data_IF_479588560504
#
_entry.id   IF_479588560504
#
_cell.length_a   1.000
_cell.length_b   1.000
_cell.length_c   1.000
_cell.angle_alpha   90.00
_cell.angle_beta   90.00
_cell.angle_gamma   90.00
#
_symmetry.space_group_name_H-M   'P 1'
#
loop_
_entity.id
_entity.type
_entity.pdbx_description
1 polymer ?
#
# COMPACT_ATOMS: atom_id res chain seq x y z
N UNK A 1 10.22 15.89 11.19
CA UNK A 1 11.15 15.63 9.65
C UNK A 1 10.41 14.41 8.66
N UNK A 2 10.68 13.32 9.63
CA UNK A 2 9.94 12.30 9.42
C UNK A 2 8.22 12.33 10.03
N UNK A 3 7.24 12.16 9.58
CA UNK A 3 5.51 12.11 10.47
C UNK A 3 5.03 11.13 9.70
N UNK A 4 4.03 11.06 10.32
CA UNK A 4 2.39 10.09 9.24
C UNK A 4 2.44 10.68 8.34
N UNK A 5 2.65 9.93 6.72
CA UNK A 5 3.11 9.93 5.57
C UNK A 5 1.46 10.52 4.69
N UNK A 6 0.43 10.53 5.84
CA UNK A 6 -0.49 11.05 5.19
C UNK A 6 -0.90 12.73 5.59
N UNK A 7 -0.53 12.94 6.62
CA UNK A 7 -0.06 14.53 6.48
C UNK A 7 0.71 15.22 6.24
N UNK A 8 1.80 14.24 5.33
CA UNK A 8 2.82 15.17 4.38
C UNK A 8 2.39 15.53 2.83
N UNK A 9 2.49 16.58 2.07
CA UNK A 9 2.36 16.48 1.08
C UNK A 9 2.84 16.07 0.26
N UNK A 10 2.47 15.84 -1.45
CA UNK A 10 2.95 14.95 -2.21
C UNK A 10 4.67 15.08 -2.67
N UNK A 11 4.96 16.47 -2.58
CA UNK A 11 6.19 17.29 -3.05
C UNK A 11 7.21 16.74 -1.62
N UNK A 12 6.83 16.65 -0.65
CA UNK A 12 7.02 16.46 0.54
C UNK A 12 7.77 15.19 0.53
N UNK A 13 7.10 14.01 0.64
CA UNK A 13 6.88 12.63 0.67
C UNK A 13 7.84 12.38 -0.61
N UNK A 14 7.90 12.55 -1.66
CA UNK A 14 9.18 12.57 -2.97
C UNK A 14 10.13 13.21 -2.14
N UNK A 15 10.30 14.04 -1.83
CA UNK A 15 11.96 14.52 -1.44
C UNK A 15 12.30 13.42 -0.13
N UNK A 16 11.55 13.28 0.98
CA UNK A 16 11.86 12.53 2.11
C UNK A 16 12.03 11.05 1.22
N UNK A 17 11.49 10.24 0.75
CA UNK A 17 11.49 8.83 -0.12
C UNK A 17 13.12 9.40 -0.47
N UNK A 18 13.17 9.87 -1.57
CA UNK A 18 15.00 10.11 -2.37
C UNK A 18 15.53 9.78 -0.70
N UNK A 19 15.46 10.60 0.36
CA UNK A 19 17.06 10.56 1.40
C UNK A 19 16.61 9.58 2.12
N UNK A 20 15.49 9.27 2.60
CA UNK A 20 15.34 7.71 2.99
C UNK A 20 16.56 6.47 2.08
N UNK A 21 16.03 6.74 0.81
CA UNK A 21 16.36 5.52 0.13
C UNK A 21 17.87 5.86 -0.33
N UNK A 22 18.07 6.87 -0.51
CA UNK A 22 19.80 7.58 -0.66
C UNK A 22 20.51 7.62 0.53
N UNK A 23 20.10 7.05 1.79
CA UNK A 23 21.07 7.35 2.96
C UNK A 23 21.96 6.38 3.24
N UNK A 24 23.35 6.26 2.80
CA UNK A 24 24.39 5.31 2.99
C UNK A 24 24.08 4.41 4.46
N UNK A 25 23.88 3.28 4.49
CA UNK A 25 23.46 2.29 5.79
C UNK A 25 21.52 2.28 6.10
N UNK A 26 21.42 2.88 4.90
CA UNK A 26 19.83 2.48 5.22
C UNK A 26 19.56 1.53 4.29
N UNK A 27 19.07 0.03 4.13
CA UNK A 27 18.83 -0.77 3.60
C UNK A 27 17.08 -0.94 3.65
N UNK A 28 16.53 -0.67 2.71
CA UNK A 28 14.93 -1.00 2.12
C UNK A 28 14.73 -2.08 1.35
N UNK A 29 13.31 -2.37 1.36
CA UNK A 29 12.37 -3.07 0.23
C UNK A 29 11.07 -2.64 0.25
N UNK A 30 10.41 -3.10 -0.73
CA UNK A 30 9.06 -2.92 -0.78
C UNK A 30 8.50 -4.12 -1.86
N UNK A 31 7.29 -4.53 -0.98
CA UNK A 31 6.42 -5.76 -1.91
C UNK A 31 5.50 -5.36 -1.36
N UNK A 32 4.70 -6.72 -3.05
CA UNK A 32 3.10 -5.70 -2.90
C UNK A 32 2.51 -7.25 -3.12
N UNK A 33 1.23 -7.17 -2.50
CA UNK A 33 0.36 -8.34 -2.73
C UNK A 33 -0.60 -8.40 -4.32
N UNK A 34 -0.59 -8.69 -4.53
CA UNK A 34 -1.44 -8.89 -6.21
C UNK A 34 -2.95 -8.66 -5.65
N UNK A 35 -3.61 -8.49 -7.19
CA UNK A 35 -5.31 -8.20 -7.08
C UNK A 35 -5.82 -9.62 -6.42
N UNK A 36 -5.10 -10.71 -7.20
CA UNK A 36 -6.19 -12.36 -6.92
C UNK A 36 -5.63 -12.36 -5.68
N UNK A 37 -4.71 -12.20 -5.29
CA UNK A 37 -3.95 -12.38 -3.57
C UNK A 37 -4.67 -12.21 -2.64
N UNK A 38 -5.04 -10.94 -2.56
CA UNK A 38 -6.03 -9.76 -1.99
C UNK A 38 -7.22 -10.15 -2.04
N UNK A 39 -8.16 -10.84 -3.37
CA UNK A 39 -9.21 -11.42 -3.61
C UNK A 39 -9.57 -12.98 -2.78
N UNK A 40 -8.19 -13.58 -3.02
CA UNK A 40 -7.98 -15.05 -2.16
C UNK A 40 -7.83 -14.63 -0.88
N UNK A 41 -7.43 -14.25 -0.04
CA UNK A 41 -6.76 -13.97 1.02
C UNK A 41 -7.55 -13.15 2.13
N UNK A 42 -8.77 -12.22 1.74
CA UNK A 42 -8.82 -10.50 2.23
C UNK A 42 -7.65 -9.91 2.18
N UNK A 43 -7.77 -8.60 2.51
CA UNK A 43 -7.00 -7.24 3.09
C UNK A 43 -6.00 -7.65 3.83
N UNK A 44 -6.45 -8.05 5.17
CA UNK A 44 -5.43 -8.04 6.32
C UNK A 44 -4.66 -9.66 6.09
N UNK A 45 -4.77 -10.88 5.67
CA UNK A 45 -4.10 -11.34 5.02
C UNK A 45 -3.12 -11.21 4.27
N UNK A 46 -3.25 -10.48 3.07
CA UNK A 46 -2.60 -9.49 1.97
C UNK A 46 -1.79 -9.05 2.27
N UNK A 47 -2.16 -7.96 3.52
CA UNK A 47 -1.10 -7.07 3.55
C UNK A 47 -0.26 -7.75 4.75
N UNK A 48 -0.48 -8.85 5.62
CA UNK A 48 0.68 -9.46 6.48
C UNK A 48 1.45 -10.29 5.42
N UNK A 49 0.89 -10.91 3.80
CA UNK A 49 1.69 -11.42 3.20
C UNK A 49 3.09 -10.27 2.61
N UNK A 50 2.40 -9.23 2.77
CA UNK A 50 3.32 -8.41 1.66
C UNK A 50 4.71 -7.37 2.78
N UNK A 51 3.98 -7.71 4.00
CA UNK A 51 5.11 -7.50 4.88
C UNK A 51 5.89 -7.69 5.37
N UNK A 52 5.61 -9.56 5.28
CA UNK A 52 6.17 -10.74 5.32
C UNK A 52 7.54 -10.87 4.19
N UNK A 53 6.89 -10.65 3.26
CA UNK A 53 7.98 -10.32 1.74
C UNK A 53 8.53 -9.29 1.60
N UNK A 54 8.44 -8.22 2.39
CA UNK A 54 9.33 -7.16 2.38
C UNK A 54 10.37 -7.00 3.65
N UNK A 55 9.78 -7.89 4.35
CA UNK A 55 10.88 -7.90 5.35
C UNK A 55 11.88 -9.05 5.24
N UNK A 56 11.48 -10.17 4.73
CA UNK A 56 12.38 -11.50 3.89
C UNK A 56 13.82 -11.23 3.09
N UNK A 57 13.03 -9.85 1.98
CA UNK A 57 13.64 -9.23 0.77
C UNK A 57 15.18 -8.33 1.33
N UNK A 58 15.18 -8.49 2.35
CA UNK A 58 16.06 -7.13 2.85
C UNK A 58 17.59 -8.14 3.00
N UNK A 59 18.73 -7.78 2.89
CA UNK A 59 19.63 -8.02 2.82
C UNK A 59 20.98 -7.20 3.35
N UNK A 60 21.32 -7.08 4.60
CA UNK A 60 21.40 -8.22 5.61
C UNK A 60 20.08 -8.39 6.48
N UNK A 61 19.12 -9.52 6.88
CA UNK A 61 17.67 -9.59 7.13
C UNK A 61 17.90 -8.97 8.48
N UNK A 62 16.97 -8.62 9.31
CA UNK A 62 16.82 -7.50 10.00
C UNK A 62 16.18 -9.12 11.29
N UNK A 63 16.96 -8.65 12.23
CA UNK A 63 16.94 -9.15 13.78
C UNK A 63 15.64 -8.96 14.57
N UNK A 64 15.20 -8.49 13.92
CA UNK A 64 13.40 -7.39 14.70
C UNK A 64 13.00 -6.44 14.02
N UNK A 65 11.81 -6.90 14.07
CA UNK A 65 10.64 -5.71 13.22
C UNK A 65 10.01 -5.11 14.07
N UNK A 66 10.03 -3.34 14.02
CA UNK A 66 8.58 -2.48 14.40
C UNK A 66 7.56 -2.82 13.56
N UNK A 67 6.32 -3.19 13.84
CA UNK A 67 5.34 -2.96 12.78
C UNK A 67 4.27 -2.10 13.37
N UNK A 68 3.66 -0.98 12.17
CA UNK A 68 2.20 -0.32 12.44
C UNK A 68 1.13 -1.40 12.58
N UNK A 69 0.20 -1.20 13.80
CA UNK A 69 -0.87 -2.14 14.12
C UNK A 69 -0.96 -3.00 15.19
N UNK A 70 -1.64 -3.95 14.91
CA UNK A 70 -1.95 -5.44 15.61
C UNK A 70 -0.95 -6.36 15.63
N UNK A 71 -0.71 -7.08 16.52
CA UNK A 71 0.30 -8.44 16.06
C UNK A 71 0.12 -9.06 15.01
N UNK A 72 1.13 -9.23 14.43
CA UNK A 72 1.07 -10.42 12.93
C UNK A 72 1.61 -12.09 13.53
N UNK A 73 0.45 -12.71 13.73
CA UNK A 73 0.47 -14.40 14.56
C UNK A 73 1.82 -14.87 13.60
N UNK A 74 1.96 -15.10 12.13
CA UNK A 74 2.50 -15.54 11.32
C UNK A 74 3.43 -14.62 10.40
N UNK A 75 4.42 -13.86 11.31
CA UNK A 75 5.08 -13.25 11.01
C UNK A 75 6.72 -13.81 11.08
N UNK A 76 7.57 -13.96 10.14
CA UNK A 76 8.73 -14.90 10.03
C UNK A 76 9.79 -14.33 10.61
N UNK A 77 9.75 -12.67 11.28
CA UNK A 77 10.69 -12.35 11.83
C UNK A 77 10.10 -11.92 13.52
N UNK A 78 11.26 -12.12 14.45
CA UNK A 78 10.69 -11.64 15.57
C UNK A 78 9.99 -9.69 15.44
N UNK A 79 8.90 -9.46 16.08
CA UNK A 79 7.97 -8.27 15.69
C UNK A 79 7.71 -7.78 17.18
N UNK A 80 7.35 -6.64 17.14
CA UNK A 80 6.73 -6.36 18.22
C UNK A 80 5.56 -5.01 17.56
N UNK A 81 4.43 -4.88 17.78
CA UNK A 81 3.22 -4.54 16.92
C UNK A 81 2.58 -3.24 17.56
N UNK A 82 2.81 -1.83 17.16
CA UNK A 82 3.05 -0.75 17.58
C UNK A 82 1.34 -0.02 16.92
N UNK A 83 0.53 0.26 17.96
CA UNK A 83 -0.53 0.71 17.24
C UNK A 83 -0.23 2.48 16.94
N UNK A 84 -0.51 3.21 15.31
CA UNK A 84 -0.24 3.98 15.23
C UNK A 84 1.61 4.85 15.17
N UNK A 85 1.97 2.98 14.74
CA UNK A 85 3.37 3.30 14.98
C UNK A 85 4.16 4.19 14.61
N UNK A 86 3.80 4.47 13.51
CA UNK A 86 3.78 5.47 12.15
C UNK A 86 4.40 6.93 13.01
N UNK A 87 3.79 7.19 14.19
CA UNK A 87 3.80 8.79 14.96
C UNK A 87 4.76 8.07 16.25
N UNK A 88 5.34 7.37 16.75
CA UNK A 88 6.01 6.98 17.51
C UNK A 88 7.25 6.51 17.05
N UNK A 89 7.64 5.44 16.41
CA UNK A 89 8.89 5.38 15.61
C UNK A 89 9.06 5.53 14.79
N UNK A 90 10.36 6.23 13.95
CA UNK A 90 11.01 7.24 13.19
C UNK A 90 11.28 5.95 12.28
N UNK A 91 11.58 4.63 11.98
CA UNK A 91 11.91 3.67 11.16
C UNK A 91 10.21 3.35 10.70
N UNK A 92 9.44 2.96 11.34
CA UNK A 92 7.91 2.98 10.99
C UNK A 92 7.21 4.01 10.00
N UNK A 93 7.70 5.44 10.29
CA UNK A 93 7.19 6.60 9.71
C UNK A 93 7.94 6.18 8.41
N UNK A 94 9.27 6.19 8.40
CA UNK A 94 10.56 5.66 6.98
C UNK A 94 9.41 4.87 6.12
N UNK A 95 9.40 3.42 6.20
CA UNK A 95 8.96 2.74 5.82
C UNK A 95 7.34 3.15 5.17
N UNK A 96 6.14 4.32 5.95
CA UNK A 96 4.72 4.20 5.04
C UNK A 96 5.49 5.29 4.61
N UNK A 97 6.07 6.17 4.29
CA UNK A 97 6.72 7.19 3.53
C UNK A 97 6.87 6.11 1.74
N UNK A 98 8.18 5.32 2.05
CA UNK A 98 8.41 4.33 1.23
C UNK A 98 7.19 3.68 0.74
N UNK A 99 6.36 2.92 1.20
CA UNK A 99 5.36 2.10 0.78
C UNK A 99 4.36 3.16 0.23
N UNK A 100 4.16 4.27 0.52
CA UNK A 100 3.33 4.73 -0.04
C UNK A 100 3.86 5.72 -1.47
N UNK A 101 4.86 6.66 -1.30
CA UNK A 101 5.59 6.72 -2.40
C UNK A 101 5.44 6.20 -3.62
N UNK A 102 6.13 4.31 -3.21
CA UNK A 102 5.86 3.62 -4.08
C UNK A 102 4.65 2.60 -4.99
N UNK A 103 3.48 2.80 -3.57
CA UNK A 103 2.18 2.81 -4.04
C UNK A 103 1.34 3.99 -5.23
N UNK A 104 2.29 4.86 -5.00
CA UNK A 104 1.50 5.93 -5.46
C UNK A 104 2.25 6.19 -6.81
N UNK A 105 2.94 5.67 -7.07
CA UNK A 105 3.72 5.50 -8.54
C UNK A 105 3.25 4.51 -9.07
N UNK A 106 3.01 3.66 -8.67
CA UNK A 106 2.03 2.54 -9.35
C UNK A 106 1.17 2.72 -10.17
N UNK A 107 0.57 3.59 -9.50
CA UNK A 107 -0.91 4.05 -9.57
C UNK A 107 -0.85 5.04 -10.57
N UNK A 108 0.03 5.49 -10.92
CA UNK A 108 0.35 6.54 -11.61
C UNK A 108 0.03 6.18 -13.01
N UNK A 109 0.94 4.80 -13.04
CA UNK A 109 1.40 3.76 -14.15
C UNK A 109 0.25 3.39 -14.66
N UNK A 110 -0.83 2.82 -14.10
CA UNK A 110 -1.64 2.19 -14.15
C UNK A 110 -2.64 3.68 -14.79
N UNK A 111 -3.29 4.47 -14.21
CA UNK A 111 -3.88 5.61 -14.30
C UNK A 111 -3.73 6.18 -16.08
N UNK A 112 -2.21 5.67 -16.42
CA UNK A 112 -2.04 5.68 -17.82
C UNK A 112 -2.28 4.84 -18.77
N UNK A 113 -2.06 3.57 -18.50
CA UNK A 113 -3.13 2.25 -19.13
C UNK A 113 -4.40 2.46 -19.15
N UNK A 114 -5.45 2.96 -17.66
CA UNK A 114 -6.71 3.00 -18.20
C UNK A 114 -6.93 4.30 -17.40
N UNK A 115 -6.91 5.59 -18.26
CA UNK A 115 -7.28 7.03 -17.99
C UNK A 115 -8.66 7.15 -17.39
N UNK A 116 -9.69 6.76 -17.90
CA UNK A 116 -10.70 6.76 -17.32
C UNK A 116 -11.31 6.50 -16.34
N UNK A 117 -10.78 5.62 -15.42
CA UNK A 117 -10.97 5.36 -13.70
C UNK A 117 -10.24 6.50 -12.59
N UNK A 118 -9.50 7.58 -13.00
CA UNK A 118 -8.49 8.46 -12.60
C UNK A 118 -8.09 8.23 -10.83
N UNK A 119 -7.57 6.76 -11.63
CA UNK A 119 -6.44 6.31 -10.34
C UNK A 119 -5.16 7.68 -9.74
N UNK A 120 -4.64 8.00 -10.57
CA UNK A 120 -3.86 9.23 -10.21
C UNK A 120 -3.94 10.07 -9.30
N UNK A 121 -5.41 10.25 -9.17
CA UNK A 121 -6.00 11.68 -8.34
C UNK A 121 -6.18 11.01 -7.05
N UNK A 122 -7.23 9.84 -6.93
CA UNK A 122 -8.08 9.34 -6.06
C UNK A 122 -7.23 7.86 -5.21
N UNK A 123 -6.19 7.30 -5.81
CA UNK A 123 -5.54 6.39 -5.76
C UNK A 123 -6.35 4.82 -5.63
N UNK A 124 -7.15 4.41 -6.66
CA UNK A 124 -7.81 3.65 -6.17
C UNK A 124 -8.57 3.72 -5.17
N UNK A 125 -8.93 4.84 -4.09
CA UNK A 125 -10.00 4.76 -3.15
C UNK A 125 -11.70 5.20 -3.93
N UNK A 126 -12.60 4.62 -3.43
CA UNK A 126 -13.92 4.87 -3.63
C UNK A 126 -14.49 6.07 -3.74
N UNK A 127 -13.91 6.94 -4.77
CA UNK A 127 -14.77 8.39 -4.02
C UNK A 127 -15.90 8.26 -5.37
N UNK A 128 -16.66 9.42 -5.20
CA UNK A 128 -18.11 9.32 -6.31
C UNK A 128 -17.40 9.17 -7.62
N UNK A 129 -16.37 9.96 -8.09
CA UNK A 129 -15.98 10.05 -9.41
C UNK A 129 -15.37 8.40 -9.83
N UNK A 130 -14.85 8.04 -8.71
CA UNK A 130 -14.49 6.69 -9.17
C UNK A 130 -15.24 5.12 -9.45
N UNK A 131 -16.76 5.35 -8.36
CA UNK A 131 -17.80 4.92 -8.26
C UNK A 131 -18.38 5.24 -9.88
N UNK A 132 -18.53 6.21 -10.12
CA UNK A 132 -19.01 6.29 -11.63
C UNK A 132 -18.32 5.84 -13.04
N UNK A 133 -16.92 5.83 -13.08
CA UNK A 133 -16.05 5.94 -14.10
C UNK A 133 -16.51 3.67 -13.88
N UNK A 134 -16.30 3.49 -12.65
CA UNK A 134 -16.56 1.73 -12.23
C UNK A 134 -17.88 1.39 -13.09
N UNK A 135 -18.90 2.03 -12.75
CA UNK A 135 -20.11 2.12 -13.44
C UNK A 135 -20.41 1.90 -14.74
N UNK A 136 -19.43 2.95 -14.89
CA UNK A 136 -19.63 3.29 -16.95
C UNK A 136 -18.77 2.14 -17.72
N UNK A 137 -17.29 1.87 -17.06
CA UNK A 137 -16.68 1.19 -18.04
C UNK A 137 -16.49 -0.12 -17.35
N UNK A 138 -17.62 -0.59 -16.09
CA UNK A 138 -17.24 -1.94 -15.50
C UNK A 138 -15.91 -1.82 -15.28
N UNK A 139 -15.39 -2.96 -14.44
CA UNK A 139 -14.07 -3.12 -13.26
C UNK A 139 -12.58 -3.54 -14.27
N UNK A 140 -11.81 -3.09 -14.09
CA UNK A 140 -10.19 -3.55 -14.97
C UNK A 140 -10.06 -4.14 -14.19
N UNK A 141 -8.99 -5.04 -14.16
CA UNK A 141 -7.89 -6.14 -14.08
C UNK A 141 -7.30 -5.68 -12.46
N UNK A 142 -7.08 -4.18 -11.82
CA UNK A 142 -6.53 -3.74 -10.95
C UNK A 142 -7.50 -3.32 -10.07
N UNK A 143 -9.05 -3.73 -10.24
CA UNK A 143 -10.06 -3.46 -9.19
C UNK A 143 -9.89 -4.87 -8.52
N UNK A 144 -10.19 -4.85 -7.61
CA UNK A 144 -10.12 -6.08 -6.26
C UNK A 144 -11.57 -6.70 -6.16
N UNK A 145 -12.16 -7.32 -6.85
CA UNK A 145 -13.45 -8.39 -6.93
C UNK A 145 -14.37 -8.82 -5.92
N UNK A 146 -13.38 -8.67 -4.95
CA UNK A 146 -14.21 -9.07 -3.66
C UNK A 146 -14.53 -7.91 -2.68
N UNK A 147 -14.48 -6.60 -3.38
CA UNK A 147 -14.40 -5.27 -2.49
C UNK A 147 -16.18 -4.81 -2.88
N UNK A 148 -17.07 -4.87 -2.13
CA UNK A 148 -18.45 -4.39 -2.21
C UNK A 148 -18.86 -3.70 -3.59
N UNK A 149 -18.33 -2.36 -3.66
CA UNK A 149 -18.69 -1.46 -4.96
C UNK A 149 -18.24 -2.13 -6.61
N UNK A 150 -16.97 -2.81 -6.07
CA UNK A 150 -16.66 -3.86 -7.45
C UNK A 150 -17.49 -4.87 -7.82
N UNK A 151 -17.87 -5.65 -6.62
CA UNK A 151 -18.76 -6.99 -6.61
C UNK A 151 -19.94 -6.94 -6.96
N UNK A 152 -20.75 -5.49 -6.86
CA UNK A 152 -21.88 -5.07 -6.93
C UNK A 152 -22.32 -5.04 -8.66
N UNK A 153 -20.78 -4.40 -9.40
CA UNK A 153 -20.79 -4.00 -10.67
C UNK A 153 -21.55 -5.53 -11.24
N UNK A 154 -21.60 -6.76 -11.03
CA UNK A 154 -21.69 -8.24 -11.70
C UNK A 154 -23.31 -8.64 -11.18
N UNK A 155 -23.21 -7.37 -10.22
CA UNK A 155 -25.01 -7.87 -9.66
C UNK A 155 -26.12 -7.15 -10.60
N UNK A 156 -26.18 -6.91 -11.80
CA UNK A 156 -27.48 -6.20 -12.14
C UNK A 156 -28.14 -6.91 -11.92
N UNK A 157 -29.55 -6.53 -11.21
CA UNK A 157 -30.76 -6.56 -10.60
C UNK A 157 -31.37 -5.97 -12.56
N UNK A 158 -32.03 -6.92 -13.08
CA UNK A 158 -32.99 -6.97 -14.14
C UNK A 158 -33.96 -6.23 -13.35
#
# INVERSE_FOLDING_TARGET
>A
GLDDSKKLNPARREQLYERITGTDGVVWAVAFAEVGEIDRLNILRATHLAMARAALSLDPRPDHCLIDGLPLPEFPIPHDAIVKGDSISLSIAAASIVAKVSRDRILREIDREFPHYGFARHQGYGTKEHLEALRLHGPCPHHRRSFGPVAQTSLAFE
#
